data_IF_745972053467
#
_entry.id   IF_745972053467
#
_cell.length_a   1.000
_cell.length_b   1.000
_cell.length_c   1.000
_cell.angle_alpha   90.00
_cell.angle_beta   90.00
_cell.angle_gamma   90.00
#
_symmetry.space_group_name_H-M   'P 1'
#
loop_
_entity.id
_entity.type
_entity.pdbx_description
1 polymer ?
#
# COMPACT_ATOMS: atom_id res chain seq x y z
N UNK A 1 -5.86 30.82 -4.29
CA UNK A 1 -5.96 30.36 -2.89
C UNK A 1 -5.24 29.00 -3.71
N UNK A 2 -3.96 28.77 -3.80
CA UNK A 2 -3.75 27.11 -4.63
C UNK A 2 -3.75 25.95 -3.90
N UNK A 3 -5.05 25.39 -4.07
CA UNK A 3 -4.93 24.05 -3.60
C UNK A 3 -4.29 23.10 -4.00
N UNK A 4 -3.03 22.81 -2.30
CA UNK A 4 -1.76 22.15 -3.14
C UNK A 4 -1.95 20.37 -3.27
N UNK A 5 -2.05 19.75 -4.57
CA UNK A 5 -2.40 18.44 -5.07
C UNK A 5 -1.01 18.12 -4.78
N UNK A 6 -0.74 17.32 -3.47
CA UNK A 6 0.31 16.67 -2.68
C UNK A 6 0.32 15.76 -3.52
N UNK A 7 1.19 14.72 -4.18
CA UNK A 7 1.55 13.75 -4.50
C UNK A 7 2.73 13.56 -3.48
N UNK A 8 2.22 12.42 -2.79
CA UNK A 8 2.90 11.85 -1.98
C UNK A 8 4.48 11.15 -1.98
N UNK A 9 5.91 11.83 -1.21
CA UNK A 9 7.27 12.05 -1.62
C UNK A 9 7.75 9.90 -1.75
N UNK A 10 6.82 9.11 -1.13
CA UNK A 10 6.88 8.00 -1.15
C UNK A 10 8.00 7.18 -1.80
N UNK A 11 7.41 7.49 -2.85
CA UNK A 11 8.38 6.72 -4.54
C UNK A 11 9.74 7.19 -4.78
N UNK A 12 10.12 8.05 -3.79
CA UNK A 12 11.39 8.58 -4.41
C UNK A 12 12.38 8.31 -3.13
N UNK A 13 11.81 7.55 -2.07
CA UNK A 13 12.66 7.18 -0.56
C UNK A 13 13.54 6.29 -0.95
N UNK A 14 12.91 4.95 -2.03
CA UNK A 14 14.26 4.38 -2.61
C UNK A 14 15.62 4.62 -2.64
N UNK A 15 15.27 6.01 -3.39
CA UNK A 15 16.45 6.23 -4.47
C UNK A 15 17.51 7.92 -3.45
N UNK A 16 17.99 8.32 -2.59
CA UNK A 16 18.58 8.98 -2.52
C UNK A 16 18.04 10.35 -2.05
N UNK A 17 18.97 10.39 -0.27
CA UNK A 17 19.60 11.63 0.20
C UNK A 17 19.07 13.00 -0.33
N UNK A 18 18.99 13.48 0.48
CA UNK A 18 19.37 15.05 0.75
C UNK A 18 17.98 15.95 0.73
N UNK A 19 17.98 16.99 1.67
CA UNK A 19 17.72 17.88 1.93
C UNK A 19 16.18 18.18 3.16
N UNK A 20 16.83 19.11 3.83
CA UNK A 20 16.05 20.01 4.64
C UNK A 20 14.84 19.37 5.46
N UNK A 21 15.52 19.75 7.04
CA UNK A 21 14.54 19.74 7.97
C UNK A 21 13.21 20.74 7.68
N UNK A 22 12.08 19.97 7.74
CA UNK A 22 10.67 21.14 8.21
C UNK A 22 11.00 21.69 9.64
N UNK A 23 11.60 22.31 9.96
CA UNK A 23 11.03 23.19 11.49
C UNK A 23 9.62 22.92 11.68
N UNK A 24 9.01 22.29 12.06
CA UNK A 24 7.96 22.78 12.71
C UNK A 24 7.48 21.37 13.92
N UNK A 25 8.03 21.16 14.75
CA UNK A 25 7.48 20.35 16.13
C UNK A 25 5.93 20.91 16.70
N UNK A 26 4.99 20.70 15.87
CA UNK A 26 3.66 20.79 16.80
C UNK A 26 4.07 20.19 17.77
N UNK A 27 3.93 20.84 19.00
CA UNK A 27 3.98 19.97 20.42
C UNK A 27 2.34 19.18 20.69
N UNK A 28 1.95 18.09 20.03
CA UNK A 28 1.15 17.04 20.04
C UNK A 28 0.80 17.46 21.60
N UNK A 29 -0.50 17.66 22.00
CA UNK A 29 -1.10 18.01 23.61
C UNK A 29 -0.83 16.39 24.24
N UNK A 30 -0.72 16.45 25.25
CA UNK A 30 -0.62 14.96 26.07
C UNK A 30 -1.51 14.09 25.99
N UNK A 31 -1.74 12.86 25.61
CA UNK A 31 -2.71 11.51 25.28
C UNK A 31 -3.57 12.40 25.96
N UNK A 32 -4.85 12.40 25.62
CA UNK A 32 -5.68 11.85 26.65
C UNK A 32 -5.73 10.91 27.34
N UNK A 33 -6.73 10.93 28.36
CA UNK A 33 -7.02 9.68 29.23
C UNK A 33 -7.19 8.15 28.44
N UNK A 34 -6.90 7.19 28.25
CA UNK A 34 -7.44 6.11 27.85
C UNK A 34 -9.14 5.96 27.54
N UNK A 35 -9.01 5.80 26.19
CA UNK A 35 -10.74 6.25 25.93
C UNK A 35 -11.38 5.07 26.63
N UNK A 36 -12.53 4.17 27.13
CA UNK A 36 -13.31 3.60 27.86
C UNK A 36 -13.84 3.23 26.79
N UNK A 37 -13.94 3.30 25.78
CA UNK A 37 -14.98 2.39 24.58
C UNK A 37 -14.22 2.10 23.69
N UNK A 38 -13.47 1.21 23.91
CA UNK A 38 -12.55 0.39 22.94
C UNK A 38 -13.66 -0.40 22.15
N UNK A 39 -14.56 -0.92 22.01
CA UNK A 39 -15.81 -1.27 21.28
C UNK A 39 -16.04 -0.78 20.25
N UNK A 40 -16.29 0.61 21.05
CA UNK A 40 -16.74 1.62 19.82
C UNK A 40 -15.72 2.03 19.04
N UNK A 41 -14.36 1.64 19.52
CA UNK A 41 -13.48 2.47 18.23
C UNK A 41 -13.63 0.74 17.46
N UNK A 42 -13.59 -0.56 17.79
CA UNK A 42 -13.32 -1.26 17.12
C UNK A 42 -14.34 -1.09 15.86
N UNK A 43 -15.62 -0.74 16.15
CA UNK A 43 -16.95 -0.63 15.30
C UNK A 43 -16.72 0.51 14.62
N UNK A 44 -15.95 1.79 15.02
CA UNK A 44 -15.19 2.29 13.63
C UNK A 44 -14.85 2.13 13.08
N UNK A 45 -13.61 1.65 13.37
CA UNK A 45 -12.68 0.68 12.79
C UNK A 45 -13.23 -0.08 11.73
N UNK A 46 -14.14 -0.91 11.95
CA UNK A 46 -14.78 -1.73 11.04
C UNK A 46 -15.23 -0.95 10.04
N UNK A 47 -16.40 0.38 10.51
CA UNK A 47 -16.95 0.90 9.20
C UNK A 47 -16.23 1.38 8.73
N UNK A 48 -14.65 2.03 8.86
CA UNK A 48 -13.97 2.83 8.10
C UNK A 48 -13.69 1.51 6.86
N UNK A 49 -12.80 0.87 7.13
CA UNK A 49 -12.47 -0.13 5.97
C UNK A 49 -13.46 -0.75 5.38
N UNK A 50 -15.00 -0.68 6.34
CA UNK A 50 -16.06 -1.65 4.83
C UNK A 50 -16.25 -0.18 3.60
N UNK A 51 -16.43 1.56 4.48
CA UNK A 51 -16.74 1.89 3.80
C UNK A 51 -15.70 2.64 2.79
N UNK A 52 -14.39 2.34 3.09
CA UNK A 52 -13.78 2.81 1.86
C UNK A 52 -13.60 1.93 1.03
N UNK A 53 -13.53 0.47 1.40
CA UNK A 53 -13.28 -0.28 0.38
C UNK A 53 -14.48 -0.39 -0.74
N UNK A 54 -15.93 -0.07 -0.05
CA UNK A 54 -16.80 -0.02 -1.45
C UNK A 54 -16.32 1.22 -1.96
N UNK A 55 -15.89 2.31 -1.70
CA UNK A 55 -15.70 3.90 -2.03
C UNK A 55 -14.18 3.27 -3.14
N UNK A 56 -13.12 2.57 -2.50
CA UNK A 56 -12.05 2.71 -3.02
C UNK A 56 -12.02 1.37 -4.79
N UNK A 57 -12.99 0.72 -4.37
CA UNK A 57 -13.63 -0.27 -5.54
C UNK A 57 -14.25 0.49 -6.52
N UNK A 58 -14.66 1.68 -5.98
CA UNK A 58 -15.31 2.05 -6.95
C UNK A 58 -14.73 3.32 -8.09
N UNK A 59 -13.40 3.76 -7.39
CA UNK A 59 -12.84 5.01 -7.45
C UNK A 59 -11.95 4.47 -8.60
N UNK A 60 -11.37 2.75 -8.50
CA UNK A 60 -10.82 2.22 -9.29
C UNK A 60 -11.34 1.82 -10.49
N UNK A 61 -12.65 1.37 -10.24
CA UNK A 61 -13.60 1.07 -11.66
C UNK A 61 -13.32 2.04 -12.51
N UNK A 62 -14.23 3.33 -11.90
CA UNK A 62 -14.47 4.63 -12.53
C UNK A 62 -13.15 5.36 -12.95
N UNK A 63 -11.93 5.31 -12.05
CA UNK A 63 -11.00 6.26 -12.90
C UNK A 63 -10.32 5.90 -14.26
N UNK A 64 -11.09 5.04 -14.98
CA UNK A 64 -10.67 5.40 -16.56
C UNK A 64 -11.75 6.32 -17.23
N UNK A 65 -12.52 6.97 -16.53
CA UNK A 65 -13.74 7.91 -16.98
C UNK A 65 -13.57 9.31 -16.22
N UNK A 66 -12.42 9.60 -15.37
CA UNK A 66 -12.00 10.96 -15.07
C UNK A 66 -10.66 11.17 -16.00
N UNK A 67 -10.76 11.48 -16.96
CA UNK A 67 -10.46 12.16 -17.91
C UNK A 67 -9.26 13.54 -17.74
N UNK A 68 -10.09 14.23 -16.87
CA UNK A 68 -9.50 15.71 -16.23
C UNK A 68 -8.62 15.07 -15.08
N UNK A 69 -8.79 14.50 -14.31
CA UNK A 69 -7.48 13.93 -12.98
C UNK A 69 -6.76 13.03 -13.78
N UNK A 70 -6.96 12.72 -14.88
CA UNK A 70 -5.52 12.65 -15.39
C UNK A 70 -4.50 13.03 -16.53
N UNK A 71 -5.27 13.79 -16.85
CA UNK A 71 -4.74 15.37 -17.71
C UNK A 71 -3.93 16.20 -16.48
N UNK A 72 -4.52 16.43 -15.30
CA UNK A 72 -4.03 17.05 -14.24
C UNK A 72 -2.31 15.96 -13.92
N UNK A 73 -2.60 15.25 -13.66
CA UNK A 73 -1.43 14.30 -13.70
C UNK A 73 -0.22 14.93 -14.72
N UNK A 74 -0.92 14.49 -15.72
CA UNK A 74 -0.02 14.31 -16.99
C UNK A 74 0.56 15.74 -17.31
N UNK A 75 0.13 16.97 -16.44
CA UNK A 75 0.74 18.11 -16.95
C UNK A 75 2.04 18.54 -16.12
N UNK A 76 1.67 17.69 -13.97
CA UNK A 76 2.63 17.90 -13.51
C UNK A 76 4.22 17.09 -13.62
N UNK A 77 5.22 17.87 -13.87
CA UNK A 77 6.50 17.54 -13.83
C UNK A 77 6.74 16.50 -12.85
N UNK A 78 6.46 16.48 -11.89
CA UNK A 78 6.47 15.39 -10.33
C UNK A 78 6.22 14.64 -11.00
N UNK A 79 5.47 14.36 -11.69
CA UNK A 79 4.69 12.80 -12.26
C UNK A 79 5.71 11.72 -12.73
N UNK A 80 6.07 13.06 -14.00
CA UNK A 80 7.50 12.21 -14.59
C UNK A 80 8.94 11.95 -13.42
N UNK A 81 9.01 12.41 -13.18
CA UNK A 81 10.21 12.39 -12.01
C UNK A 81 9.94 10.64 -11.43
N UNK A 82 8.61 10.95 -10.74
CA UNK A 82 8.31 9.66 -9.50
C UNK A 82 8.43 8.70 -10.87
N UNK A 83 7.49 8.72 -11.74
CA UNK A 83 7.29 7.43 -12.84
C UNK A 83 8.35 7.27 -13.72
N UNK A 84 9.08 8.08 -13.81
CA UNK A 84 10.38 8.10 -14.74
C UNK A 84 11.41 7.35 -13.97
N UNK A 85 11.66 8.19 -12.45
CA UNK A 85 12.61 7.25 -11.41
C UNK A 85 12.42 5.92 -10.93
N UNK A 86 10.95 5.74 -10.84
CA UNK A 86 10.62 4.28 -10.67
C UNK A 86 10.98 3.63 -11.48
N UNK A 87 11.00 3.48 -13.11
CA UNK A 87 10.57 3.17 -13.92
C UNK A 87 12.13 2.81 -14.34
N UNK A 88 13.14 3.67 -14.11
CA UNK A 88 14.68 3.41 -13.80
C UNK A 88 15.27 2.52 -13.33
N UNK A 89 14.82 2.83 -11.55
CA UNK A 89 15.04 1.95 -10.81
C UNK A 89 14.54 0.78 -11.12
N UNK A 90 13.31 0.39 -11.52
CA UNK A 90 12.95 -0.98 -12.04
C UNK A 90 13.74 -1.09 -13.04
N UNK A 91 13.60 -0.80 -14.45
CA UNK A 91 14.56 -1.44 -15.80
C UNK A 91 16.28 -1.90 -15.59
N UNK A 92 16.48 -0.86 -14.43
CA UNK A 92 17.65 -1.05 -14.14
C UNK A 92 18.45 -1.68 -12.94
N UNK A 93 17.03 -2.63 -12.54
CA UNK A 93 17.11 -3.47 -11.54
C UNK A 93 17.94 -4.94 -12.57
N UNK A 94 16.99 -5.08 -13.04
CA UNK A 94 17.50 -6.03 -14.28
C UNK A 94 18.84 -6.30 -14.62
N UNK A 95 19.39 -5.70 -14.68
CA UNK A 95 20.80 -5.53 -14.70
C UNK A 95 21.77 -5.81 -13.72
N UNK A 96 21.21 -6.05 -12.53
CA UNK A 96 21.61 -6.34 -11.22
C UNK A 96 21.53 -7.63 -11.14
N UNK A 97 20.50 -8.03 -11.76
CA UNK A 97 19.96 -9.22 -11.07
C UNK A 97 21.06 -10.89 -11.07
N UNK A 98 22.11 -10.68 -12.24
CA UNK A 98 23.07 -11.96 -11.67
C UNK A 98 24.28 -11.52 -10.61
N UNK A 99 24.38 -10.24 -10.53
CA UNK A 99 25.32 -9.69 -9.73
C UNK A 99 24.94 -10.19 -8.48
N UNK A 100 23.72 -9.47 -7.88
CA UNK A 100 23.27 -9.95 -6.71
C UNK A 100 23.02 -11.01 -6.30
N UNK A 101 22.42 -11.93 -7.17
CA UNK A 101 21.83 -13.43 -7.15
C UNK A 101 23.76 -13.78 -7.10
N UNK A 102 24.99 -13.82 -7.38
CA UNK A 102 26.51 -14.10 -7.30
C UNK A 102 26.77 -13.83 -5.86
N UNK A 103 26.63 -12.69 -5.29
CA UNK A 103 27.20 -12.06 -3.98
C UNK A 103 26.13 -12.80 -2.73
N UNK A 104 24.88 -13.02 -2.83
CA UNK A 104 24.04 -13.18 -1.98
C UNK A 104 23.61 -14.51 -1.47
N UNK A 105 23.46 -15.62 -2.93
CA UNK A 105 23.70 -16.60 -2.91
C UNK A 105 24.64 -17.58 -2.03
N UNK A 106 26.02 -16.89 -1.53
CA UNK A 106 26.53 -17.32 -0.61
C UNK A 106 26.51 -17.56 0.84
N UNK A 107 25.68 -16.43 1.23
CA UNK A 107 24.89 -15.95 2.43
C UNK A 107 24.30 -17.54 3.40
N UNK A 108 24.49 -18.21 2.68
CA UNK A 108 23.46 -19.48 3.64
C UNK A 108 22.07 -19.66 3.75
N UNK A 109 21.54 -20.55 3.99
CA UNK A 109 20.01 -20.49 3.95
C UNK A 109 19.69 -19.78 5.60
N UNK A 110 20.24 -20.26 6.39
CA UNK A 110 19.76 -20.04 7.81
C UNK A 110 19.83 -18.21 8.26
N UNK A 111 20.78 -17.86 7.47
CA UNK A 111 21.10 -16.28 7.50
C UNK A 111 20.10 -15.46 6.69
N UNK A 112 19.64 -15.99 5.82
CA UNK A 112 18.46 -15.85 4.49
C UNK A 112 17.51 -15.58 5.15
N UNK A 113 16.88 -17.34 5.84
CA UNK A 113 15.46 -17.34 6.55
C UNK A 113 15.60 -16.40 8.15
N UNK A 114 16.95 -15.82 8.35
CA UNK A 114 16.80 -15.11 9.65
C UNK A 114 16.06 -14.24 9.47
N UNK A 115 16.87 -13.05 8.20
CA UNK A 115 16.69 -11.94 7.36
C UNK A 115 15.20 -11.61 7.26
N UNK A 116 14.61 -12.84 6.72
CA UNK A 116 13.24 -12.43 6.55
C UNK A 116 12.45 -12.66 7.75
N UNK A 117 12.77 -13.58 8.58
CA UNK A 117 11.88 -13.46 9.73
C UNK A 117 12.23 -12.25 10.54
N UNK A 118 12.90 -11.84 10.21
CA UNK A 118 13.30 -10.35 11.05
C UNK A 118 12.32 -9.11 10.76
N UNK A 119 12.35 -9.21 9.48
CA UNK A 119 11.92 -8.41 8.42
C UNK A 119 10.21 -8.53 8.61
N UNK A 120 9.55 -10.01 8.82
CA UNK A 120 8.13 -10.37 8.76
C UNK A 120 7.54 -9.76 10.35
N UNK A 121 8.81 -9.78 11.37
CA UNK A 121 8.22 -10.53 12.47
C UNK A 121 8.95 -8.27 13.06
N UNK A 122 9.74 -7.79 12.68
CA UNK A 122 9.48 -6.02 12.90
C UNK A 122 8.97 -5.21 12.10
N UNK A 123 8.63 -5.43 11.15
CA UNK A 123 7.59 -4.85 10.32
C UNK A 123 6.34 -4.81 10.68
N UNK A 124 5.72 -5.89 10.70
CA UNK A 124 3.92 -6.38 10.99
C UNK A 124 4.28 -5.86 12.50
N UNK A 125 5.02 -5.95 13.48
CA UNK A 125 5.06 -5.64 14.93
C UNK A 125 4.78 -4.05 14.59
N UNK A 126 5.43 -3.29 13.84
CA UNK A 126 5.73 -1.71 13.99
C UNK A 126 4.37 -1.19 13.56
N UNK A 127 3.65 -1.64 12.82
CA UNK A 127 2.40 -1.66 11.97
C UNK A 127 0.98 -1.94 13.15
N UNK A 128 1.32 -3.16 14.16
CA UNK A 128 0.72 -3.40 14.95
C UNK A 128 0.71 -2.57 16.42
N UNK A 129 1.71 -2.16 16.53
CA UNK A 129 1.95 -1.34 17.82
C UNK A 129 1.36 0.17 17.06
N UNK A 130 1.65 0.45 16.12
CA UNK A 130 0.61 1.79 15.54
C UNK A 130 -0.24 1.56 15.62
N UNK A 131 -1.30 0.85 15.55
CA UNK A 131 -2.45 0.19 15.35
C UNK A 131 -2.93 0.47 17.44
N UNK A 132 -2.49 -0.26 17.84
CA UNK A 132 -2.70 -0.44 19.35
C UNK A 132 -2.10 1.14 20.17
N UNK A 133 -0.97 1.33 20.13
CA UNK A 133 -0.85 3.17 19.83
C UNK A 133 -1.88 4.03 19.55
N UNK A 134 -2.48 3.76 18.73
CA UNK A 134 -4.20 4.50 18.19
C UNK A 134 -5.31 3.87 19.40
N UNK A 135 -5.26 2.97 19.37
CA UNK A 135 -6.16 2.38 20.66
C UNK A 135 -5.88 2.93 21.81
N UNK A 136 -4.67 2.86 22.15
CA UNK A 136 -4.65 3.18 23.61
C UNK A 136 -4.93 4.77 24.13
N UNK A 137 -3.75 5.56 23.16
CA UNK A 137 -4.32 6.81 23.07
C UNK A 137 -5.65 7.87 22.16
N UNK A 138 -6.44 7.11 22.16
CA UNK A 138 -7.79 7.50 20.86
C UNK A 138 -7.45 8.20 19.76
N UNK A 139 -5.96 7.53 19.79
CA UNK A 139 -5.68 8.45 17.87
C UNK A 139 -5.86 7.88 16.47
N UNK A 140 -7.18 8.25 15.89
CA UNK A 140 -8.05 7.49 15.19
C UNK A 140 -7.08 7.37 13.43
N UNK A 141 -6.19 8.22 14.01
CA UNK A 141 -4.86 8.65 12.49
C UNK A 141 -4.02 7.40 12.21
N UNK A 142 -3.84 7.14 13.55
CA UNK A 142 -2.89 5.88 13.86
C UNK A 142 -3.41 4.46 13.63
N UNK A 143 -4.57 4.51 13.92
CA UNK A 143 -5.30 3.45 13.41
C UNK A 143 -5.80 3.39 11.90
N UNK A 144 -6.35 4.63 11.48
CA UNK A 144 -6.67 4.34 10.12
C UNK A 144 -5.15 4.09 9.25
N UNK A 145 -3.68 4.83 9.19
CA UNK A 145 -3.13 4.59 8.63
C UNK A 145 -2.51 2.91 8.97
N UNK A 146 -2.65 2.43 9.91
CA UNK A 146 -2.10 0.93 10.18
C UNK A 146 -3.54 0.26 9.54
N UNK A 147 -4.62 0.22 9.23
CA UNK A 147 -5.53 -0.49 8.84
C UNK A 147 -5.12 -0.26 7.02
N UNK A 148 -5.09 1.11 6.39
CA UNK A 148 -5.08 1.46 5.35
C UNK A 148 -3.48 0.26 4.66
N UNK A 149 -2.37 0.48 5.15
CA UNK A 149 -1.09 0.07 5.25
C UNK A 149 -1.65 -1.89 4.96
N UNK A 150 -2.63 -2.43 6.00
CA UNK A 150 -3.36 -3.72 5.67
C UNK A 150 -3.84 -4.05 4.98
N UNK A 151 -4.91 -2.94 4.43
CA UNK A 151 -5.57 -3.25 3.31
C UNK A 151 -4.77 -2.64 1.83
N UNK A 152 -3.79 -1.98 2.20
CA UNK A 152 -2.74 -2.19 0.60
C UNK A 152 -1.96 -3.33 0.67
N UNK A 153 -1.43 -3.75 1.80
CA UNK A 153 -0.53 -5.25 1.49
C UNK A 153 -1.36 -6.46 0.77
N UNK A 154 -2.99 -6.17 1.76
CA UNK A 154 -3.98 -7.05 1.29
C UNK A 154 -4.40 -7.41 -0.60
N UNK A 155 -4.05 -6.09 -1.02
CA UNK A 155 -4.54 -5.70 -2.35
C UNK A 155 -3.33 -5.89 -3.29
N UNK A 156 -1.88 -5.69 -2.78
CA UNK A 156 -0.86 -5.28 -3.15
C UNK A 156 -0.94 -6.63 -3.77
N UNK A 157 -1.01 -7.82 -2.77
CA UNK A 157 -0.95 -8.88 -1.99
C UNK A 157 -1.80 -10.23 -3.62
N UNK A 158 -2.98 -9.66 -3.84
CA UNK A 158 -3.96 -10.14 -4.67
C UNK A 158 -3.12 -9.49 -6.77
N UNK A 159 -3.03 -8.24 -6.49
CA UNK A 159 -2.37 -7.71 -8.20
C UNK A 159 -0.72 -8.45 -7.83
N UNK A 160 -0.09 -8.83 -7.34
CA UNK A 160 1.01 -9.88 -7.52
C UNK A 160 0.28 -11.60 -7.69
N UNK A 161 -0.27 -11.93 -7.19
CA UNK A 161 -1.31 -12.84 -7.91
C UNK A 161 -1.21 -13.14 -9.19
N UNK A 162 -1.89 -11.88 -9.63
CA UNK A 162 -2.35 -11.56 -10.52
C UNK A 162 -0.91 -11.66 -11.93
N UNK A 163 -0.31 -10.69 -11.45
CA UNK A 163 0.89 -10.51 -12.39
C UNK A 163 2.11 -11.71 -12.58
N UNK A 164 2.35 -12.79 -11.41
CA UNK A 164 2.86 -13.64 -11.26
C UNK A 164 1.96 -14.98 -12.38
N UNK A 165 1.10 -14.98 -12.34
CA UNK A 165 -0.43 -15.82 -13.52
C UNK A 165 0.23 -15.35 -14.85
N UNK A 166 0.41 -13.86 -14.53
CA UNK A 166 0.17 -12.74 -16.32
C UNK A 166 1.81 -13.61 -16.87
N UNK A 167 2.56 -12.88 -16.32
CA UNK A 167 4.32 -13.22 -15.93
C UNK A 167 4.68 -14.53 -16.47
N UNK A 168 4.67 -14.82 -15.49
CA UNK A 168 5.20 -16.59 -15.60
C UNK A 168 6.76 -16.52 -14.89
N UNK A 169 7.66 -15.66 -14.40
CA UNK A 169 8.89 -15.55 -14.51
C UNK A 169 9.50 -17.02 -13.39
N UNK A 170 10.51 -17.38 -14.02
CA UNK A 170 10.94 -18.49 -13.59
C UNK A 170 11.96 -18.21 -12.31
N UNK A 171 12.32 -18.86 -11.02
CA UNK A 171 12.84 -18.35 -10.00
C UNK A 171 14.41 -18.83 -10.37
N UNK A 172 15.57 -18.01 -9.64
CA UNK A 172 16.81 -18.10 -10.00
C UNK A 172 17.10 -20.16 -9.95
N UNK A 173 16.41 -20.21 -8.78
CA UNK A 173 16.65 -22.24 -8.62
C UNK A 173 16.43 -22.87 -9.92
N UNK A 174 15.50 -21.95 -10.47
CA UNK A 174 14.73 -23.16 -11.47
C UNK A 174 15.47 -22.54 -13.18
N UNK A 175 16.06 -21.13 -13.17
CA UNK A 175 16.77 -21.37 -14.31
C UNK A 175 18.19 -20.02 -14.24
N UNK A 176 19.29 -20.46 -15.00
CA UNK A 176 20.07 -19.71 -14.59
C UNK A 176 19.80 -18.28 -15.54
N UNK A 177 18.90 -17.59 -16.43
CA UNK A 177 18.45 -16.97 -17.03
C UNK A 177 17.52 -15.86 -16.19
N UNK A 178 17.62 -14.65 -15.90
CA UNK A 178 16.75 -14.01 -15.06
C UNK A 178 15.72 -13.01 -16.20
N UNK A 179 16.24 -13.10 -17.81
CA UNK A 179 15.12 -12.96 -18.39
C UNK A 179 14.05 -14.41 -19.00
N UNK A 180 13.79 -15.13 -18.28
CA UNK A 180 12.56 -16.29 -18.23
C UNK A 180 11.56 -15.99 -17.97
N UNK A 181 10.92 -15.23 -18.95
CA UNK A 181 9.42 -14.95 -18.34
C UNK A 181 8.52 -15.73 -19.62
N UNK A 182 7.35 -16.01 -18.84
CA UNK A 182 6.00 -16.88 -20.11
C UNK A 182 6.52 -18.17 -19.67
N UNK A 183 7.07 -18.39 -18.86
CA UNK A 183 7.27 -20.24 -18.48
C UNK A 183 6.69 -21.13 -17.28
N UNK A 184 5.76 -20.29 -17.00
CA UNK A 184 4.72 -20.80 -15.88
C UNK A 184 5.27 -20.94 -14.34
N UNK A 185 6.43 -19.88 -14.12
CA UNK A 185 7.32 -19.47 -13.00
C UNK A 185 6.41 -18.46 -11.93
N UNK A 186 6.99 -18.50 -10.70
CA UNK A 186 5.96 -17.62 -9.95
C UNK A 186 7.07 -16.59 -9.09
N UNK A 187 8.36 -16.10 -9.59
CA UNK A 187 9.37 -15.39 -9.36
C UNK A 187 8.93 -13.96 -9.32
N UNK A 188 8.21 -13.57 -10.12
CA UNK A 188 8.20 -12.00 -10.55
C UNK A 188 6.71 -11.64 -10.25
N UNK A 189 6.24 -10.81 -9.51
CA UNK A 189 7.24 -9.82 -8.51
C UNK A 189 7.32 -10.78 -7.27
N UNK A 190 7.87 -10.39 -6.01
CA UNK A 190 8.33 -11.13 -4.74
C UNK A 190 7.05 -10.83 -3.88
N UNK A 191 6.49 -11.57 -3.68
CA UNK A 191 4.99 -12.05 -3.16
C UNK A 191 5.11 -11.72 -1.08
N UNK A 192 6.44 -11.96 -1.16
CA UNK A 192 6.66 -11.78 0.74
C UNK A 192 7.09 -10.66 0.56
N UNK A 193 8.37 -9.66 -0.07
CA UNK A 193 8.39 -8.47 0.06
C UNK A 193 7.13 -7.50 -0.03
N UNK A 194 6.63 -7.88 -1.35
CA UNK A 194 5.16 -6.88 -1.12
C UNK A 194 4.55 -6.47 -0.28
N UNK A 195 3.57 -7.26 0.20
CA UNK A 195 3.37 -6.89 1.72
C UNK A 195 4.41 -6.38 3.08
N UNK A 196 5.71 -6.41 2.55
CA UNK A 196 6.32 -5.64 3.89
C UNK A 196 6.47 -4.42 3.52
N UNK A 197 6.73 -4.44 2.40
CA UNK A 197 6.96 -3.06 1.75
C UNK A 197 5.75 -2.31 2.01
N UNK A 198 4.28 -2.42 1.53
CA UNK A 198 3.18 -1.62 2.05
C UNK A 198 2.89 -1.68 3.48
N UNK A 199 2.70 -2.46 4.49
CA UNK A 199 2.90 -2.18 6.01
C UNK A 199 3.77 -1.09 6.27
N UNK A 200 5.19 -0.95 5.44
CA UNK A 200 6.08 -0.23 6.07
C UNK A 200 5.43 1.25 5.56
N UNK A 201 5.07 0.88 4.28
CA UNK A 201 4.84 2.61 4.12
C UNK A 201 3.63 3.39 4.85
N UNK A 202 2.60 2.86 5.38
CA UNK A 202 1.57 3.08 6.06
C UNK A 202 2.40 3.33 7.28
N UNK A 203 3.27 2.87 8.09
CA UNK A 203 4.08 3.41 9.29
C UNK A 203 4.88 4.56 8.80
N UNK A 204 5.45 4.30 7.79
CA UNK A 204 6.39 5.47 6.98
C UNK A 204 5.67 7.34 7.01
N UNK A 205 4.81 6.93 6.58
CA UNK A 205 3.60 7.70 6.20
C UNK A 205 2.61 8.44 7.30
N UNK A 206 2.34 7.74 8.76
CA UNK A 206 1.91 8.14 9.97
C UNK A 206 3.03 9.45 10.35
N UNK A 207 4.29 9.06 10.08
CA UNK A 207 5.24 9.50 10.69
C UNK A 207 5.64 11.06 9.39
N UNK A 208 5.08 11.08 8.57
CA UNK A 208 4.98 12.24 7.52
C UNK A 208 6.32 12.13 7.05
N UNK A 209 6.65 10.68 6.44
CA UNK A 209 7.86 10.53 5.69
C UNK A 209 9.35 10.74 6.53
N UNK A 210 9.17 10.75 7.39
CA UNK A 210 10.47 11.74 8.36
C UNK A 210 11.45 9.85 8.49
N UNK A 211 12.74 11.07 7.95
CA UNK A 211 14.07 9.79 6.90
C UNK A 211 14.46 9.01 9.05
N UNK A 212 14.25 9.49 9.49
CA UNK A 212 14.90 8.89 10.91
C UNK A 212 13.96 7.58 10.93
N UNK A 213 12.36 7.51 10.47
CA UNK A 213 11.62 6.73 10.96
C UNK A 213 11.59 5.71 9.91
N UNK A 214 11.36 6.61 8.43
CA UNK A 214 11.36 5.84 7.02
C UNK A 214 12.56 5.07 6.74
N UNK A 215 13.59 5.42 6.92
CA UNK A 215 14.71 4.85 6.12
C UNK A 215 14.73 3.22 7.25
N UNK A 216 14.92 3.59 8.90
CA UNK A 216 14.46 2.32 9.26
C UNK A 216 13.50 0.87 8.87
N UNK A 217 12.27 1.78 9.09
CA UNK A 217 11.38 0.55 8.31
C UNK A 217 10.98 -0.02 6.96
N UNK A 218 11.73 0.68 6.28
CA UNK A 218 12.10 0.32 4.72
C UNK A 218 13.39 -0.27 4.45
N UNK A 219 14.11 -0.12 5.17
CA UNK A 219 15.62 -1.35 5.71
C UNK A 219 14.77 -2.30 6.21
N UNK A 220 13.91 -2.43 7.52
CA UNK A 220 13.91 -3.81 7.62
C UNK A 220 12.34 -4.27 6.87
N UNK A 221 12.45 -4.05 5.99
CA UNK A 221 11.05 -4.55 4.71
C UNK A 221 12.45 -5.06 4.10
N UNK A 222 13.71 -4.43 3.97
CA UNK A 222 14.33 -4.84 2.76
C UNK A 222 15.24 -6.33 2.76
N UNK A 223 14.98 -5.88 4.31
CA UNK A 223 15.63 -7.80 4.74
C UNK A 223 14.95 -9.21 4.32
N UNK A 224 13.65 -8.88 4.59
CA UNK A 224 13.06 -10.03 3.57
C UNK A 224 13.71 -9.85 1.95
N UNK A 225 13.69 -8.99 1.31
CA UNK A 225 14.01 -9.23 -0.06
C UNK A 225 16.03 -10.00 0.02
N UNK A 226 16.57 -9.23 0.81
CA UNK A 226 17.70 -10.00 0.80
C UNK A 226 17.37 -11.68 0.78
N UNK A 227 16.70 -11.90 2.09
CA UNK A 227 16.38 -13.35 2.43
C UNK A 227 15.93 -13.84 1.41
N UNK A 228 15.02 -13.72 0.60
CA UNK A 228 14.54 -14.12 -0.56
C UNK A 228 15.89 -14.28 -1.85
N UNK A 229 16.35 -13.70 -2.34
CA UNK A 229 17.61 -13.45 -3.00
C UNK A 229 18.59 -14.75 -2.46
N UNK A 230 19.08 -14.69 -1.11
CA UNK A 230 19.69 -15.41 -0.63
C UNK A 230 19.34 -16.83 -0.79
N UNK A 231 17.88 -16.97 -0.55
CA UNK A 231 17.25 -18.61 -1.26
C UNK A 231 17.00 -19.05 -2.41
N UNK A 232 17.65 -18.36 -3.45
CA UNK A 232 17.83 -18.25 -4.94
C UNK A 232 15.65 -18.58 -4.84
N UNK A 233 15.15 -17.66 -4.55
CA UNK A 233 13.31 -17.94 -4.76
C UNK A 233 13.24 -16.30 -5.16
N UNK A 234 14.46 -15.10 -5.70
CA UNK A 234 13.58 -14.31 -6.33
C UNK A 234 14.88 -13.91 -7.29
N UNK A 235 14.96 -13.25 -8.06
CA UNK A 235 15.62 -11.74 -8.35
C UNK A 235 15.42 -10.61 -7.99
N UNK A 236 16.85 -10.01 -8.38
CA UNK A 236 17.05 -8.46 -7.52
C UNK A 236 15.87 -7.53 -8.39
N UNK A 237 15.20 -7.60 -9.55
CA UNK A 237 14.72 -6.81 -10.18
C UNK A 237 12.60 -7.54 -9.71
N UNK A 238 12.61 -8.32 -9.04
CA UNK A 238 11.30 -8.97 -8.07
C UNK A 238 11.41 -8.55 -7.20
N UNK A 239 12.31 -8.03 -6.50
CA UNK A 239 12.14 -7.88 -5.00
C UNK A 239 11.86 -6.06 -5.71
N UNK A 240 12.39 -5.19 -5.95
CA UNK A 240 12.18 -4.13 -6.24
C UNK A 240 10.98 -3.68 -7.34
N UNK A 241 10.64 -4.70 -8.06
CA UNK A 241 8.78 -4.72 -8.23
C UNK A 241 8.07 -4.84 -7.47
N UNK A 242 8.40 -5.37 -6.15
CA UNK A 242 7.68 -5.86 -5.71
C UNK A 242 7.61 -4.24 -4.22
N UNK A 243 8.91 -3.87 -4.15
CA UNK A 243 8.85 -2.82 -2.93
C UNK A 243 7.76 -1.52 -3.92
N UNK A 244 7.79 -1.37 -5.19
CA UNK A 244 7.36 -0.41 -5.88
C UNK A 244 5.35 -0.50 -5.77
N UNK A 245 5.24 -2.13 -5.64
CA UNK A 245 4.01 -2.15 -5.80
C UNK A 245 3.45 -2.28 -4.47
N UNK A 246 4.46 -2.79 -3.30
CA UNK A 246 3.91 -2.67 -2.04
C UNK A 246 3.22 -1.40 -1.73
N UNK A 247 4.63 -0.06 -1.79
CA UNK A 247 4.34 1.25 -1.54
C UNK A 247 2.97 1.71 -2.06
N UNK A 248 3.52 1.53 -3.42
CA UNK A 248 2.44 2.65 -5.01
C UNK A 248 1.52 1.91 -4.01
N UNK A 249 0.72 0.83 -4.29
CA UNK A 249 -0.47 -0.10 -3.20
C UNK A 249 -1.12 1.15 -1.89
N UNK A 250 -0.33 0.81 -1.15
CA UNK A 250 -0.77 1.57 0.36
C UNK A 250 -0.47 3.26 -0.39
N UNK A 251 0.28 3.95 -0.77
CA UNK A 251 0.25 5.54 -1.18
C UNK A 251 -1.28 5.84 -1.97
N UNK A 252 -1.52 4.79 -2.86
CA UNK A 252 -2.87 4.79 -3.65
C UNK A 252 -3.81 5.11 -2.47
N UNK A 253 -4.09 3.46 -1.90
CA UNK A 253 -5.00 3.66 -0.78
C UNK A 253 -5.30 5.10 0.33
N UNK A 254 -4.29 5.11 0.63
CA UNK A 254 -3.73 6.44 1.77
C UNK A 254 -4.65 7.80 0.49
N UNK A 255 -4.14 7.80 -0.56
CA UNK A 255 -4.26 9.13 -1.24
C UNK A 255 -6.10 9.00 -1.45
N UNK A 256 -6.55 8.14 -1.61
CA UNK A 256 -7.89 7.97 -2.41
C UNK A 256 -8.64 8.13 -0.50
N UNK A 257 -8.39 7.60 0.64
CA UNK A 257 -9.24 8.04 1.81
C UNK A 257 -8.70 9.18 2.26
N UNK A 258 -8.00 9.34 1.70
CA UNK A 258 -7.79 11.02 2.04
C UNK A 258 -9.15 12.09 1.10
N UNK A 259 -9.27 11.57 -0.54
CA UNK A 259 -10.33 12.23 -1.19
C UNK A 259 -11.40 12.15 -0.21
N UNK A 260 -11.90 10.69 0.04
CA UNK A 260 -13.20 10.33 0.60
C UNK A 260 -13.65 11.23 1.80
N UNK A 261 -12.50 11.84 2.43
CA UNK A 261 -12.60 12.53 3.61
C UNK A 261 -12.69 13.69 3.66
N UNK A 262 -12.19 14.25 2.53
CA UNK A 262 -12.35 15.96 2.28
C UNK A 262 -13.52 15.78 1.29
N UNK A 263 -13.91 15.24 0.61
CA UNK A 263 -15.27 14.95 -0.15
C UNK A 263 -16.65 14.16 -0.04
N UNK A 264 -16.95 13.93 1.34
CA UNK A 264 -17.95 12.81 1.27
C UNK A 264 -19.37 12.86 0.84
N UNK A 265 -19.68 12.09 -0.16
CA UNK A 265 -20.48 11.92 -0.81
C UNK A 265 -20.80 12.30 -2.41
N UNK A 266 -19.57 12.36 -2.91
CA UNK A 266 -19.25 12.20 -4.50
C UNK A 266 -19.95 11.39 -5.10
N UNK A 267 -20.13 10.61 -5.06
CA UNK A 267 -20.48 9.23 -5.13
C UNK A 267 -21.13 8.41 -3.96
N UNK A 268 -22.59 8.05 -3.91
CA UNK A 268 -23.26 6.79 -3.56
C UNK A 268 -23.67 5.97 -4.07
N UNK A 269 -23.55 4.38 -3.68
CA UNK A 269 -24.31 3.76 -4.14
C UNK A 269 -25.18 3.18 -3.24
N UNK A 270 -26.46 2.78 -3.44
CA UNK A 270 -27.77 2.87 -2.38
C UNK A 270 -28.38 1.43 -2.87
N UNK A 271 -29.25 0.65 -2.06
CA UNK A 271 -30.13 -0.22 -2.37
C UNK A 271 -31.61 0.62 -2.80
N UNK A 272 -31.79 -0.10 -4.34
CA UNK A 272 -33.01 0.96 -3.96
C UNK A 272 -34.00 0.18 -3.99
N UNK A 273 -35.28 0.06 -2.40
CA UNK A 273 -36.31 -0.27 -2.45
C UNK A 273 -37.39 -0.25 -3.88
N UNK A 274 -37.94 -1.18 -4.07
CA UNK A 274 -39.21 -0.43 -5.30
C UNK A 274 -40.24 0.46 -4.44
N UNK A 275 -41.10 1.29 -5.10
CA UNK A 275 -41.92 1.70 -4.51
C UNK A 275 -42.69 1.16 -4.01
N UNK A 276 -43.21 1.53 -2.79
CA UNK A 276 -44.16 0.90 -1.97
C UNK A 276 -45.78 1.76 -2.43
N UNK A 277 -46.50 0.48 -3.16
CA UNK A 277 -48.13 0.88 -3.61
C UNK A 277 -48.49 0.30 -2.45
N UNK A 278 -48.62 1.24 -1.06
CA UNK A 278 -49.59 1.15 0.20
C UNK A 278 -50.62 0.38 -0.77
N UNK A 279 -50.52 -1.22 0.23
CA UNK A 279 -52.06 -1.43 0.37
C UNK A 279 -51.41 -2.45 1.78
N UNK A 280 -52.16 -2.77 2.07
CA UNK A 280 -52.01 -2.67 3.80
C UNK A 280 -51.16 -3.81 4.04
N UNK A 281 -50.30 -3.97 4.71
CA UNK A 281 -49.54 -5.06 5.68
C UNK A 281 -48.01 -5.11 5.26
N UNK A 282 -47.57 -4.96 6.20
CA UNK A 282 -45.91 -4.63 6.44
C UNK A 282 -45.02 -6.12 6.00
N UNK A 283 -44.88 -6.33 4.82
CA UNK A 283 -43.98 -7.23 4.55
C UNK A 283 -42.58 -6.53 3.84
N UNK A 284 -41.65 -7.09 4.95
CA UNK A 284 -40.34 -6.75 4.39
C UNK A 284 -39.69 -6.73 2.93
N UNK A 285 -39.55 -6.35 1.99
CA UNK A 285 -39.73 -5.93 1.10
C UNK A 285 -37.75 -6.09 0.39
N UNK A 286 -37.51 -7.01 0.12
CA UNK A 286 -35.70 -7.13 0.17
C UNK A 286 -35.55 -6.18 -1.31
N UNK A 287 -34.67 -5.05 -1.32
CA UNK A 287 -34.21 -4.33 -2.21
C UNK A 287 -33.95 -5.26 -3.28
N UNK A 288 -34.45 -4.55 -4.45
CA UNK A 288 -34.46 -4.94 -5.91
C UNK A 288 -33.69 -4.33 -6.97
N UNK A 289 -32.62 -3.12 -6.68
CA UNK A 289 -32.04 -2.38 -7.29
C UNK A 289 -31.09 -1.79 -6.38
N UNK A 290 -30.10 -1.09 -7.26
CA UNK A 290 -28.91 -0.46 -7.24
C UNK A 290 -29.44 0.43 -7.74
N UNK A 291 -29.15 1.67 -6.82
CA UNK A 291 -29.41 3.10 -6.98
C UNK A 291 -27.36 4.14 -6.68
N UNK A 292 -27.64 4.89 -8.13
CA UNK A 292 -26.25 5.86 -7.76
C UNK A 292 -26.53 7.19 -8.08
N UNK A 293 -25.82 7.82 -6.98
CA UNK A 293 -26.25 9.19 -6.90
C UNK A 293 -25.06 9.82 -7.04
N UNK A 294 -25.34 10.83 -8.16
CA UNK A 294 -23.62 12.26 -7.93
C UNK A 294 -23.92 12.91 -7.49
N UNK A 295 -23.24 13.60 -6.45
CA UNK A 295 -23.14 15.01 -6.08
C UNK A 295 -22.19 15.72 -7.28
N UNK A 296 -22.51 16.92 -7.32
CA UNK A 296 -21.71 17.62 -8.60
C UNK A 296 -21.37 18.76 -7.33
#
# INVERSE_FOLDING_TARGET
MLKRAFFPPAILAIILIGGGVPSGWAQSAPPAPVSSNFGGELTSDFKYLANNFEADAEDIVTAPLHLDAAGAMLTNPRFYLIVGGAGAAFGGSFALDQTMRSHLRSMGSSTADLLQNVSYASVSASTAVLYGYGLYSGDSRARQFALTAGEGAGIATLIDIGIKAGFGRLRPSQSPSHTAFFHGGQSFVSGDVTPMFALAAGVSEYYDNTWYISIPIYSLALLDGFGRMGNDAHWFSDVVGAALLGVGTTELFLYLHRQHDENPGRFRVFPVAPPVTSTHGAQSVAPTGIGVAFSW
#
